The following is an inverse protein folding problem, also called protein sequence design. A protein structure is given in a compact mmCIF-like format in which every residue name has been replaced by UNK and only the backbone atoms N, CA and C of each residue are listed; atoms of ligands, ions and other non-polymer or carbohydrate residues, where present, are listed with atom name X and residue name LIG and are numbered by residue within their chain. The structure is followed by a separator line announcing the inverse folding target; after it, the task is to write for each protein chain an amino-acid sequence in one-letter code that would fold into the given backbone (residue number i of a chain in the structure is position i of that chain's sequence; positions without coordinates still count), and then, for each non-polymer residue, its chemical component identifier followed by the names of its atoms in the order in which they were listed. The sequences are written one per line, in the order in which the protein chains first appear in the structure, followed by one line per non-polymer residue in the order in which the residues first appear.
data_IF_437713940702
#
_entry.id   IF_437713940702
#
_cell.length_a   1.000
_cell.length_b   1.000
_cell.length_c   1.000
_cell.angle_alpha   90.00
_cell.angle_beta   90.00
_cell.angle_gamma   90.00
#
_symmetry.space_group_name_H-M   'P 1'
#
loop_
_entity.id
_entity.type
_entity.pdbx_description
1 polymer ?
#
# COMPACT_ATOMS: atom_id res chain seq x y z
N UNK A 1 21.32 -11.20 -14.72
CA UNK A 1 21.26 -10.06 -13.91
C UNK A 1 21.90 -10.81 -12.44
N UNK A 2 20.94 -11.56 -11.58
CA UNK A 2 21.10 -12.25 -10.43
C UNK A 2 22.45 -13.63 -10.31
N UNK A 3 22.86 -14.14 -11.83
CA UNK A 3 23.34 -15.04 -11.80
C UNK A 3 24.58 -14.22 -11.61
N UNK A 4 25.22 -12.96 -12.51
CA UNK A 4 26.69 -12.65 -12.79
C UNK A 4 27.76 -12.44 -11.89
N UNK A 5 28.97 -13.08 -11.84
CA UNK A 5 29.56 -13.19 -11.28
C UNK A 5 30.14 -11.49 -10.69
N UNK A 6 30.18 -10.31 -11.76
CA UNK A 6 31.16 -9.30 -11.88
C UNK A 6 29.92 -8.09 -10.54
N UNK A 7 28.42 -8.49 -10.81
CA UNK A 7 27.59 -7.96 -9.66
C UNK A 7 27.82 -8.30 -8.50
N UNK A 8 27.87 -6.97 -7.91
CA UNK A 8 28.41 -6.62 -6.38
C UNK A 8 27.66 -6.34 -5.43
N UNK A 9 26.41 -5.93 -5.98
CA UNK A 9 24.72 -5.48 -5.31
C UNK A 9 23.32 -5.29 -6.25
N UNK A 10 22.78 -5.92 -5.46
CA UNK A 10 21.19 -5.83 -6.81
C UNK A 10 20.29 -4.88 -5.28
N UNK A 11 19.32 -4.14 -5.58
CA UNK A 11 18.48 -3.31 -5.05
C UNK A 11 17.40 -3.56 -5.76
N UNK A 12 16.22 -4.07 -5.61
CA UNK A 12 15.15 -4.89 -5.90
C UNK A 12 13.83 -4.19 -5.07
N UNK A 13 12.36 -3.47 -5.86
CA UNK A 13 11.23 -3.28 -5.30
C UNK A 13 10.59 -3.60 -6.12
N UNK A 14 10.01 -4.74 -4.77
CA UNK A 14 8.30 -5.74 -5.95
C UNK A 14 7.98 -6.68 -4.94
N UNK A 15 7.25 -8.13 -5.72
CA UNK A 15 7.08 -9.35 -4.55
C UNK A 15 7.83 -9.83 -3.99
N UNK A 16 7.35 -10.38 -2.71
CA UNK A 16 7.91 -10.75 -1.94
C UNK A 16 8.60 -12.56 -2.73
N UNK A 17 7.71 -12.81 -4.00
CA UNK A 17 7.76 -14.47 -4.36
C UNK A 17 8.98 -13.60 -5.37
N UNK A 18 9.29 -12.56 -5.91
CA UNK A 18 10.47 -11.98 -7.15
C UNK A 18 11.68 -12.01 -6.27
N UNK A 19 11.26 -11.34 -4.60
CA UNK A 19 12.53 -10.88 -3.75
C UNK A 19 13.39 -12.37 -3.19
N UNK A 20 12.71 -13.52 -3.19
CA UNK A 20 13.40 -15.26 -2.76
C UNK A 20 13.89 -15.41 -3.83
N UNK A 21 13.25 -15.50 -4.88
CA UNK A 21 14.34 -15.89 -6.06
C UNK A 21 15.53 -15.37 -6.54
N UNK A 22 15.07 -14.00 -5.93
CA UNK A 22 16.80 -13.65 -5.83
C UNK A 22 17.81 -13.49 -5.11
N UNK A 23 17.13 -13.58 -4.46
CA UNK A 23 17.79 -14.07 -2.99
C UNK A 23 18.44 -15.37 -3.48
N UNK A 24 18.21 -16.44 -3.43
CA UNK A 24 18.39 -17.97 -3.68
C UNK A 24 19.64 -17.56 -5.08
N UNK A 25 19.05 -16.86 -6.08
CA UNK A 25 20.18 -16.41 -7.30
C UNK A 25 21.68 -16.17 -6.75
N UNK A 26 21.46 -15.22 -5.67
CA UNK A 26 22.50 -14.39 -5.36
C UNK A 26 23.74 -15.70 -4.57
N UNK A 27 22.70 -16.13 -3.78
CA UNK A 27 23.45 -17.14 -2.47
C UNK A 27 23.98 -18.15 -3.89
N UNK A 28 23.98 -18.84 -4.87
CA UNK A 28 24.32 -19.68 -5.92
C UNK A 28 25.35 -19.26 -6.71
N UNK A 29 25.72 -17.91 -6.60
CA UNK A 29 26.44 -16.99 -7.50
C UNK A 29 27.67 -16.51 -6.55
N UNK A 30 27.45 -15.52 -5.98
CA UNK A 30 28.56 -14.87 -5.12
C UNK A 30 28.03 -14.09 -4.70
N UNK A 31 27.20 -14.50 -3.53
CA UNK A 31 27.05 -13.63 -2.19
C UNK A 31 26.57 -12.11 -2.26
N UNK A 32 25.87 -11.14 -3.41
CA UNK A 32 25.68 -10.02 -3.52
C UNK A 32 25.12 -9.59 -2.08
N UNK A 33 25.64 -8.31 -2.18
CA UNK A 33 24.89 -7.36 -0.90
C UNK A 33 23.40 -6.88 -1.92
N UNK A 34 22.49 -7.23 -0.81
CA UNK A 34 20.84 -7.55 -1.51
C UNK A 34 20.14 -6.53 -0.56
N UNK A 35 19.43 -5.57 -1.02
CA UNK A 35 18.99 -4.36 -0.51
C UNK A 35 17.24 -4.77 -0.96
N UNK A 36 16.15 -4.92 -0.38
CA UNK A 36 15.15 -5.14 -0.80
C UNK A 36 13.75 -4.29 -0.03
N UNK A 37 12.93 -3.69 -1.07
CA UNK A 37 11.67 -3.27 -0.97
C UNK A 37 10.09 -4.25 -1.23
N UNK A 38 10.16 -5.07 0.24
CA UNK A 38 9.20 -5.77 -0.50
C UNK A 38 8.22 -5.19 -0.16
N UNK A 39 6.63 -6.27 -0.94
CA UNK A 39 5.00 -5.67 -0.76
C UNK A 39 4.83 -5.75 1.50
N UNK A 40 3.96 -4.30 1.47
CA UNK A 40 4.01 -4.45 2.75
C UNK A 40 2.16 -4.63 3.12
N UNK A 41 2.12 -5.31 4.33
CA UNK A 41 0.59 -5.00 4.97
C UNK A 41 0.67 -3.83 6.43
N UNK A 42 0.22 -2.61 5.87
CA UNK A 42 0.81 -1.91 6.67
C UNK A 42 -0.55 -1.22 8.14
N UNK A 43 -0.17 -1.48 8.87
CA UNK A 43 -1.50 -0.95 9.96
C UNK A 43 -1.55 0.76 10.05
N UNK A 44 -2.63 1.33 10.24
CA UNK A 44 -2.65 2.91 9.89
C UNK A 44 -3.16 3.76 11.30
N UNK A 45 -3.84 3.05 12.08
CA UNK A 45 -5.09 3.16 12.95
C UNK A 45 -4.59 2.57 14.54
N UNK A 46 -4.45 4.49 15.59
CA UNK A 46 -4.49 4.07 16.73
C UNK A 46 -5.41 4.19 18.07
N UNK A 47 -5.45 3.98 18.79
CA UNK A 47 -7.10 4.20 20.13
C UNK A 47 -7.29 5.66 20.22
N UNK A 48 -6.41 6.35 20.42
CA UNK A 48 -6.63 7.40 20.42
C UNK A 48 -6.43 8.82 19.41
N UNK A 49 -6.46 8.01 18.00
CA UNK A 49 -7.11 8.86 16.84
C UNK A 49 -8.40 9.24 16.70
N UNK A 50 -8.71 10.96 16.42
CA UNK A 50 -9.74 11.33 16.13
C UNK A 50 -10.26 10.68 14.87
N UNK A 51 -11.63 10.03 15.23
CA UNK A 51 -11.99 8.94 14.09
C UNK A 51 -12.69 9.56 12.84
N UNK A 52 -13.39 11.04 12.30
CA UNK A 52 -13.53 11.66 11.62
C UNK A 52 -11.86 11.45 10.45
N UNK A 53 -11.17 11.82 11.31
CA UNK A 53 -9.99 12.50 10.95
C UNK A 53 -9.42 11.39 10.15
N UNK A 54 -9.26 9.78 10.92
CA UNK A 54 -8.70 8.64 10.92
C UNK A 54 -9.59 7.98 9.92
N UNK A 55 -10.67 8.34 9.11
CA UNK A 55 -11.38 7.76 8.44
C UNK A 55 -11.41 8.42 7.00
N UNK A 56 -11.28 9.91 7.14
CA UNK A 56 -10.78 10.25 5.26
C UNK A 56 -9.56 10.13 4.99
N UNK A 57 -8.61 9.94 6.29
CA UNK A 57 -6.96 9.71 5.79
C UNK A 57 -6.96 8.65 5.57
N UNK A 58 -7.51 7.73 5.84
CA UNK A 58 -7.55 5.88 5.87
C UNK A 58 -8.35 5.63 4.52
N UNK A 59 -9.66 6.28 4.32
CA UNK A 59 -9.97 6.30 3.00
C UNK A 59 -9.71 6.67 1.44
N UNK A 60 -8.66 7.86 1.85
CA UNK A 60 -7.90 8.24 0.82
C UNK A 60 -6.12 7.91 0.34
N UNK A 61 -5.86 7.19 1.10
CA UNK A 61 -4.14 6.36 1.67
C UNK A 61 -4.36 5.11 0.81
N UNK A 62 -5.88 4.51 1.25
CA UNK A 62 -6.27 3.29 0.54
C UNK A 62 -6.45 2.87 -0.98
N UNK A 63 -6.96 4.45 -1.07
CA UNK A 63 -6.86 4.96 -2.47
C UNK A 63 -5.90 5.47 -3.74
N UNK A 64 -5.12 5.45 -2.69
CA UNK A 64 -3.65 6.41 -3.29
C UNK A 64 -3.35 5.33 -4.43
N UNK A 65 -3.28 5.94 -5.40
CA UNK A 65 -2.75 4.81 -6.54
C UNK A 65 -3.58 3.98 -6.83
N UNK A 66 -4.84 3.67 -6.57
CA UNK A 66 -5.68 2.15 -6.62
C UNK A 66 -4.74 0.90 -6.28
N UNK A 67 -4.30 1.53 -4.63
CA UNK A 67 -3.63 0.36 -4.18
C UNK A 67 -2.09 0.04 -4.61
N UNK A 68 -1.76 0.62 -5.52
CA UNK A 68 -0.36 0.18 -6.33
C UNK A 68 0.64 0.68 -5.30
N UNK A 69 0.91 1.00 -4.00
CA UNK A 69 1.80 1.40 -3.18
C UNK A 69 1.78 0.79 -2.24
N UNK A 70 3.56 0.52 -2.38
CA UNK A 70 3.65 -0.53 -0.89
C UNK A 70 3.13 -0.38 0.33
N UNK A 71 3.15 0.95 1.13
CA UNK A 71 2.53 1.55 2.04
C UNK A 71 1.09 1.98 2.03
N UNK A 72 0.45 1.71 1.32
CA UNK A 72 -1.30 1.59 1.25
C UNK A 72 -1.84 0.44 2.11
N UNK A 73 -2.50 1.06 2.95
CA UNK A 73 -3.30 0.60 4.13
C UNK A 73 -4.07 -0.51 3.06
N UNK A 74 -4.00 -1.87 3.48
CA UNK A 74 -4.81 -2.91 3.17
C UNK A 74 -5.19 -3.80 4.12
N UNK A 75 -4.96 -3.55 5.07
CA UNK A 75 -6.06 -4.21 6.20
C UNK A 75 -6.91 -3.42 6.48
N UNK A 76 -8.24 -4.18 6.24
CA UNK A 76 -9.71 -3.36 7.46
C UNK A 76 -9.22 -2.61 8.79
N UNK A 77 -9.04 -1.22 9.11
CA UNK A 77 -8.49 -0.16 10.08
C UNK A 77 -8.47 -1.05 11.06
N UNK A 78 -7.11 -0.64 11.94
CA UNK A 78 -7.28 -0.50 13.46
C UNK A 78 -6.69 -1.92 13.73
N UNK A 79 -5.51 -2.53 14.85
CA UNK A 79 -5.10 -3.76 15.34
C UNK A 79 -5.43 -2.67 16.70
N UNK A 80 -5.44 -1.61 17.00
CA UNK A 80 -5.19 -0.29 18.01
C UNK A 80 -6.19 0.20 18.46
N UNK A 81 -7.61 0.43 17.70
CA UNK A 81 -8.61 0.92 18.10
C UNK A 81 -10.29 -0.01 18.51
N UNK A 82 -10.53 0.56 19.91
CA UNK A 82 -11.96 -0.29 20.15
C UNK A 82 -13.04 -0.79 19.09
N UNK A 83 -13.09 0.72 18.15
CA UNK A 83 -14.48 0.46 16.83
C UNK A 83 -13.65 0.73 15.39
N UNK A 84 -12.98 -0.49 15.59
CA UNK A 84 -12.14 -1.31 14.29
C UNK A 84 -13.34 -1.17 13.35
N UNK A 85 -14.81 -1.95 13.40
CA UNK A 85 -15.87 -2.34 12.69
C UNK A 85 -16.17 -1.35 12.31
N UNK A 86 -16.45 0.27 13.09
CA UNK A 86 -16.95 1.00 12.74
C UNK A 86 -16.57 1.93 11.32
N UNK A 87 -14.86 2.25 11.57
CA UNK A 87 -14.14 2.66 10.66
C UNK A 87 -14.44 1.96 9.35
N UNK A 88 -14.32 0.44 9.32
CA UNK A 88 -14.42 -0.30 8.16
C UNK A 88 -15.47 0.17 7.60
N UNK A 89 -16.81 0.19 8.12
CA UNK A 89 -18.47 0.31 7.72
C UNK A 89 -18.08 1.64 6.91
N UNK A 90 -17.43 2.67 7.60
CA UNK A 90 -17.65 4.20 7.15
C UNK A 90 -16.92 4.33 6.32
N UNK A 91 -15.62 3.69 6.16
CA UNK A 91 -14.34 3.49 4.60
C UNK A 91 -15.09 2.88 3.38
N UNK A 92 -15.41 1.47 3.67
CA UNK A 92 -16.06 1.09 2.54
C UNK A 92 -17.15 1.52 1.88
N UNK A 93 -18.26 2.02 2.90
CA UNK A 93 -19.23 3.21 2.51
C UNK A 93 -18.19 4.21 1.63
N UNK A 94 -17.68 5.21 2.28
CA UNK A 94 -16.87 6.24 1.07
C UNK A 94 -16.39 5.51 0.18
N UNK A 95 -15.68 4.84 -0.01
CA UNK A 95 -15.22 3.82 -1.29
C UNK A 95 -15.45 3.86 -1.62
N UNK A 96 -16.75 3.41 -1.54
CA UNK A 96 -18.35 2.87 -2.59
C UNK A 96 -18.53 4.14 -3.66
N UNK A 97 -18.35 4.76 -3.16
CA UNK A 97 -19.13 6.39 -3.72
C UNK A 97 -17.70 7.00 -4.94
N UNK A 98 -16.96 6.40 -4.48
CA UNK A 98 -15.37 7.01 -5.32
C UNK A 98 -15.71 6.47 -7.01
N UNK A 99 -15.59 7.28 -7.70
CA UNK A 99 -15.95 6.66 -9.41
C UNK A 99 -14.57 6.01 -9.78
N UNK A 100 -14.84 4.82 -10.11
CA UNK A 100 -13.75 4.09 -11.27
C UNK A 100 -13.74 4.94 -12.41
N UNK A 101 -12.82 5.35 -13.16
CA UNK A 101 -12.77 6.50 -14.33
C UNK A 101 -11.10 6.10 -14.96
N UNK A 102 -11.05 6.65 -16.04
CA UNK A 102 -9.86 6.64 -17.18
C UNK A 102 -9.19 7.54 -16.00
N UNK A 103 -7.86 7.13 -15.74
CA UNK A 103 -6.34 7.97 -15.12
C UNK A 103 -6.52 9.44 -16.21
N UNK A 104 -6.82 9.75 -17.31
CA UNK A 104 -6.87 10.91 -17.70
C UNK A 104 -7.99 11.70 -17.27
N UNK A 105 -8.91 11.29 -16.54
CA UNK A 105 -10.16 12.41 -16.29
C UNK A 105 -9.29 12.81 -14.86
N UNK A 106 -8.81 13.93 -14.61
CA UNK A 106 -8.27 14.92 -13.64
C UNK A 106 -8.91 14.66 -12.81
N UNK A 107 -7.78 14.57 -10.82
CA UNK A 107 -9.28 14.69 -10.00
C UNK A 107 -9.91 15.18 -9.66
N UNK A 108 -9.25 17.18 -9.95
CA UNK A 108 -10.23 18.16 -9.66
C UNK A 108 -12.01 18.30 -10.57
N UNK A 109 -11.70 17.20 -11.41
CA UNK A 109 -12.87 17.48 -12.14
C UNK A 109 -14.93 16.48 -11.33
N UNK A 110 -13.56 15.60 -10.48
CA UNK A 110 -14.69 15.19 -9.60
C UNK A 110 -15.51 15.57 -8.33
N UNK A 111 -15.00 17.15 -8.23
CA UNK A 111 -15.54 17.94 -7.02
C UNK A 111 -16.95 18.23 -7.18
N UNK A 112 -18.02 17.62 -8.13
CA UNK A 112 -18.94 17.57 -8.07
C UNK A 112 -20.05 16.64 -7.61
N UNK A 113 -19.35 15.44 -7.45
CA UNK A 113 -20.29 14.13 -7.15
C UNK A 113 -19.89 13.54 -5.20
N UNK A 114 -19.49 14.86 -4.55
CA UNK A 114 -19.08 14.63 -3.07
C UNK A 114 -20.45 15.21 -2.29
N UNK A 115 -21.05 14.94 -1.54
CA UNK A 115 -21.45 16.00 -0.47
C UNK A 115 -21.00 15.99 1.04
N UNK A 116 -20.34 17.17 0.98
CA UNK A 116 -19.61 17.78 1.70
C UNK A 116 -18.95 19.44 1.57
#
# INVERSE_FOLDING_TARGET
MAYHPRIRRIAFTGSTLTGRKIQEASAKSNLKVLTFELGGKSPSVFDDADLEQAINTYSSSRLMRWREFCGSPCRPAAYYHSNCFEIRSKTDLQIGWWPAGSLLVPMNLWHGIWPF
#
